data_IF_359191579188
#
_entry.id   IF_359191579188
#
_cell.length_a   1.000
_cell.length_b   1.000
_cell.length_c   1.000
_cell.angle_alpha   90.00
_cell.angle_beta   90.00
_cell.angle_gamma   90.00
#
_symmetry.space_group_name_H-M   'P 1'
#
loop_
_entity.id
_entity.type
_entity.pdbx_description
1 polymer ?
#
# COMPACT_ATOMS: atom_id res chain seq x y z
N UNK A 1 11.31 -31.90 -1.14
CA UNK A 1 11.10 -30.73 -0.18
C UNK A 1 11.87 -29.78 -0.98
N UNK A 2 11.28 -28.99 -2.05
CA UNK A 2 11.95 -27.62 -2.46
C UNK A 2 12.19 -26.90 -1.04
N UNK A 3 13.36 -26.23 -0.86
CA UNK A 3 14.17 -25.14 -0.08
C UNK A 3 13.24 -23.95 -0.65
N UNK A 4 12.14 -23.37 0.40
CA UNK A 4 11.92 -21.53 -0.38
C UNK A 4 12.79 -20.63 -0.11
N UNK A 5 13.73 -20.02 -1.04
CA UNK A 5 14.76 -19.12 -0.77
C UNK A 5 14.02 -18.05 -0.46
N UNK A 6 14.49 -17.53 0.84
CA UNK A 6 13.96 -16.43 1.41
C UNK A 6 13.55 -14.95 0.08
N UNK A 7 14.38 -15.19 -0.27
CA UNK A 7 14.43 -13.62 -1.70
C UNK A 7 13.52 -13.74 -2.70
N UNK A 8 13.30 -14.66 -2.76
CA UNK A 8 12.39 -15.15 -3.94
C UNK A 8 11.11 -14.58 -3.55
N UNK A 9 10.39 -15.16 -2.02
CA UNK A 9 8.94 -15.05 -1.32
C UNK A 9 9.12 -13.47 -1.28
N UNK A 10 10.07 -12.89 -1.13
CA UNK A 10 10.04 -10.76 -0.73
C UNK A 10 9.94 -10.62 -1.86
N UNK A 11 10.45 -10.91 -3.40
CA UNK A 11 10.32 -10.57 -4.76
C UNK A 11 9.04 -10.37 -4.69
N UNK A 12 8.56 -11.93 -5.02
CA UNK A 12 7.10 -12.26 -5.08
C UNK A 12 5.74 -10.89 -4.37
N UNK A 13 6.34 -10.98 -3.09
CA UNK A 13 5.21 -10.08 -1.95
C UNK A 13 5.77 -8.73 -2.28
N UNK A 14 6.71 -7.91 -2.91
CA UNK A 14 7.06 -6.60 -3.66
C UNK A 14 6.36 -6.31 -4.37
N UNK A 15 6.01 -7.60 -5.67
CA UNK A 15 5.33 -7.72 -6.93
C UNK A 15 4.07 -7.65 -6.60
N UNK A 16 3.23 -8.55 -5.94
CA UNK A 16 1.80 -8.31 -5.44
C UNK A 16 1.60 -7.48 -5.32
N UNK A 17 2.11 -6.75 -3.86
CA UNK A 17 1.71 -5.47 -3.49
C UNK A 17 1.88 -4.49 -3.71
N UNK A 18 2.41 -4.03 -5.42
CA UNK A 18 2.72 -3.50 -6.53
C UNK A 18 1.61 -3.06 -7.23
N UNK A 19 1.37 -4.37 -7.23
CA UNK A 19 -0.27 -4.74 -8.86
C UNK A 19 -0.90 -4.90 -8.47
N UNK A 20 -1.16 -5.15 -6.69
CA UNK A 20 -2.57 -4.61 -6.41
C UNK A 20 -2.41 -3.45 -6.36
N UNK A 21 -1.49 -2.53 -5.48
CA UNK A 21 -1.97 -0.78 -5.69
C UNK A 21 -2.58 -0.35 -6.92
N UNK A 22 -1.77 -0.76 -7.86
CA UNK A 22 -1.78 -0.50 -9.39
C UNK A 22 -3.31 -0.89 -9.98
N UNK A 23 -3.89 -2.19 -9.90
CA UNK A 23 -5.04 -1.99 -10.12
C UNK A 23 -6.22 -1.46 -9.25
N UNK A 24 -5.86 -0.76 -7.97
CA UNK A 24 -6.36 0.23 -7.31
C UNK A 24 -6.45 1.63 -8.15
N UNK A 25 -5.10 2.13 -8.68
CA UNK A 25 -4.84 3.10 -9.05
C UNK A 25 -5.92 3.14 -10.54
N UNK A 26 -5.20 2.08 -11.20
CA UNK A 26 -6.50 1.70 -12.57
C UNK A 26 -8.12 2.22 -12.47
N UNK A 27 -8.21 1.59 -11.25
CA UNK A 27 -9.80 1.85 -10.85
C UNK A 27 -10.13 2.62 -10.89
N UNK A 28 -9.16 3.77 -9.64
CA UNK A 28 -10.06 4.91 -9.12
C UNK A 28 -9.51 6.19 -10.74
N UNK A 29 -8.83 5.77 -11.73
CA UNK A 29 -8.76 6.09 -13.14
C UNK A 29 -9.62 6.58 -14.06
N UNK A 30 -10.53 5.06 -13.84
CA UNK A 30 -12.15 4.93 -14.42
C UNK A 30 -12.99 5.84 -13.59
N UNK A 31 -13.04 6.25 -12.34
CA UNK A 31 -14.14 6.79 -11.81
C UNK A 31 -13.77 8.79 -11.65
N UNK A 32 -12.48 9.37 -12.62
CA UNK A 32 -11.96 10.29 -12.92
C UNK A 32 -12.94 11.11 -12.93
N UNK A 33 -14.31 10.57 -13.56
CA UNK A 33 -15.38 11.88 -14.54
C UNK A 33 -16.62 11.54 -13.46
N UNK A 34 -16.73 10.91 -12.27
CA UNK A 34 -17.59 10.85 -11.66
C UNK A 34 -17.34 9.90 -9.82
N UNK A 35 -16.90 11.37 -9.43
CA UNK A 35 -16.10 11.13 -7.68
C UNK A 35 -17.33 10.70 -6.90
N UNK A 36 -18.39 11.42 -7.22
CA UNK A 36 -19.72 10.24 -6.33
C UNK A 36 -19.48 9.19 -6.07
N UNK A 37 -18.99 8.16 -6.90
CA UNK A 37 -18.96 6.89 -6.91
C UNK A 37 -17.79 6.62 -5.25
N UNK A 38 -17.20 7.34 -5.17
CA UNK A 38 -16.49 7.37 -4.05
C UNK A 38 -17.01 7.07 -2.79
N UNK A 39 -18.45 7.96 -2.92
CA UNK A 39 -19.05 8.59 -1.28
C UNK A 39 -20.31 7.43 -1.58
N UNK A 40 -20.43 6.85 -2.63
CA UNK A 40 -21.77 6.30 -2.67
C UNK A 40 -22.26 4.71 -1.74
N UNK A 41 -22.76 4.96 -0.95
CA UNK A 41 -22.96 3.85 -0.02
C UNK A 41 -23.03 2.58 -0.58
N UNK A 42 -22.20 1.53 -0.38
CA UNK A 42 -22.63 0.15 -0.17
C UNK A 42 -23.86 -0.38 -0.33
N UNK A 43 -24.62 -1.51 -1.08
CA UNK A 43 -25.66 -2.07 -1.12
C UNK A 43 -25.38 -3.11 0.05
N UNK A 44 -24.29 -3.47 0.26
CA UNK A 44 -24.08 -5.07 0.45
C UNK A 44 -23.15 -4.43 2.04
N UNK A 45 -22.57 -4.04 2.12
CA UNK A 45 -21.65 -3.49 3.58
C UNK A 45 -22.54 -2.37 4.00
N UNK A 46 -23.32 -2.37 5.30
CA UNK A 46 -23.57 -1.11 5.54
C UNK A 46 -22.64 0.29 5.87
N UNK A 47 -22.78 1.12 5.53
CA UNK A 47 -21.81 2.51 5.93
C UNK A 47 -20.47 2.39 5.51
N UNK A 48 -20.39 1.52 4.26
CA UNK A 48 -18.92 1.40 3.47
C UNK A 48 -19.19 2.01 2.68
N UNK A 49 -17.93 2.60 1.92
CA UNK A 49 -17.78 3.61 0.83
C UNK A 49 -16.74 3.03 0.03
N UNK A 50 -16.75 2.85 -1.74
CA UNK A 50 -14.90 3.07 -2.28
C UNK A 50 -14.17 3.68 -1.74
N UNK A 51 -14.51 4.99 -1.15
CA UNK A 51 -13.10 5.76 -0.75
C UNK A 51 -12.66 5.12 0.60
N UNK A 52 -13.59 4.82 1.47
CA UNK A 52 -13.48 4.19 2.98
C UNK A 52 -12.53 2.81 2.76
N UNK A 53 -12.68 2.21 1.68
CA UNK A 53 -12.00 1.11 1.30
C UNK A 53 -10.47 1.48 0.94
N UNK A 54 -10.95 2.62 -0.30
CA UNK A 54 -9.14 2.90 -0.41
C UNK A 54 -8.14 3.73 0.72
N UNK A 55 -8.87 4.40 1.42
CA UNK A 55 -8.24 4.64 2.83
C UNK A 55 -7.74 4.03 3.78
N UNK A 56 -8.77 2.48 3.67
CA UNK A 56 -7.89 1.46 4.41
C UNK A 56 -6.82 0.96 3.93
N UNK A 57 -6.96 0.49 2.80
CA UNK A 57 -5.76 0.42 2.14
C UNK A 57 -4.36 1.26 2.28
N UNK A 58 -4.76 2.43 1.85
CA UNK A 58 -3.75 3.46 1.97
C UNK A 58 -3.19 3.74 3.28
N UNK A 59 -4.06 3.66 4.71
CA UNK A 59 -3.66 3.63 6.12
C UNK A 59 -2.68 2.62 6.43
N UNK A 60 -2.53 1.31 5.83
CA UNK A 60 -2.28 -0.01 6.17
C UNK A 60 -0.54 0.45 5.34
N UNK A 61 -0.50 0.46 3.89
CA UNK A 61 0.79 0.67 3.69
C UNK A 61 1.95 1.73 3.79
N UNK A 62 0.81 2.78 4.12
CA UNK A 62 1.97 4.33 4.52
C UNK A 62 2.45 4.22 6.50
N UNK A 63 1.15 3.68 7.24
CA UNK A 63 1.40 3.44 8.57
C UNK A 63 2.99 2.06 9.06
N UNK A 64 2.75 1.52 7.61
CA UNK A 64 3.80 0.04 7.91
C UNK A 64 5.21 1.00 7.46
N UNK A 65 4.88 1.26 5.80
CA UNK A 65 6.44 1.92 5.31
C UNK A 65 6.94 3.20 6.25
N UNK A 66 5.80 4.14 6.93
CA UNK A 66 6.55 5.00 8.09
C UNK A 66 7.31 4.50 9.32
N UNK A 67 7.11 3.22 9.49
CA UNK A 67 7.45 2.55 10.83
C UNK A 67 8.59 1.91 10.44
N UNK A 68 9.07 1.49 8.73
CA UNK A 68 10.56 1.22 8.63
C UNK A 68 11.31 2.08 9.18
N UNK A 69 12.37 1.53 9.97
CA UNK A 69 13.71 2.45 10.64
C UNK A 69 14.48 2.90 8.47
N UNK A 70 15.11 3.68 8.52
CA UNK A 70 15.89 4.40 7.69
C UNK A 70 17.27 3.93 7.30
N UNK A 71 17.51 3.06 8.52
CA UNK A 71 18.86 2.08 8.51
C UNK A 71 18.87 0.85 8.43
N UNK A 72 19.36 -0.21 8.29
CA UNK A 72 19.68 -1.86 7.91
C UNK A 72 19.16 -1.91 9.09
N UNK A 73 17.76 -2.66 9.24
CA UNK A 73 17.67 -3.82 10.14
C UNK A 73 19.01 -4.68 10.78
N UNK A 74 19.30 -4.38 12.01
CA UNK A 74 20.08 -5.89 12.39
C UNK A 74 19.33 -6.99 12.59
N UNK A 75 20.26 -7.60 12.19
CA UNK A 75 19.48 -9.48 12.20
C UNK A 75 19.30 -9.93 13.60
N UNK A 76 19.67 -8.95 14.40
CA UNK A 76 19.77 -9.53 15.69
C UNK A 76 17.91 -9.30 16.16
N UNK A 77 17.83 -11.31 16.55
CA UNK A 77 16.15 -11.53 17.10
C UNK A 77 15.89 -11.03 18.53
N UNK A 78 16.50 -9.73 18.65
CA UNK A 78 15.67 -9.06 19.91
C UNK A 78 14.83 -8.46 19.23
N UNK A 79 13.84 -9.11 19.83
CA UNK A 79 11.82 -8.39 19.58
C UNK A 79 11.56 -7.02 19.72
N UNK A 80 12.98 -6.16 20.48
CA UNK A 80 13.20 -4.88 20.95
C UNK A 80 13.59 -3.44 19.87
N UNK A 81 14.28 -4.28 18.70
CA UNK A 81 14.61 -3.47 17.63
C UNK A 81 13.80 -3.62 16.46
N UNK A 82 12.70 -4.25 16.60
CA UNK A 82 11.60 -4.24 15.44
C UNK A 82 10.69 -3.11 15.48
N UNK A 83 10.29 -2.58 14.56
CA UNK A 83 9.24 -1.78 14.19
C UNK A 83 7.90 -1.74 14.50
N UNK A 84 7.70 -0.62 15.37
CA UNK A 84 6.43 -0.98 16.20
C UNK A 84 4.94 -0.45 15.01
N UNK A 85 4.24 -1.05 14.43
CA UNK A 85 3.02 -0.48 13.46
C UNK A 85 1.79 -0.15 14.52
N UNK A 86 1.56 1.27 14.32
CA UNK A 86 0.31 1.47 15.23
C UNK A 86 -0.70 2.07 14.38
N UNK A 87 -1.44 0.69 13.78
CA UNK A 87 -2.80 1.24 13.28
C UNK A 87 -3.76 1.59 13.31
N UNK A 88 -3.64 1.95 14.77
CA UNK A 88 -5.10 2.63 15.02
C UNK A 88 -4.30 4.18 15.33
N UNK A 89 -3.48 4.80 14.94
CA UNK A 89 -2.86 6.27 14.45
C UNK A 89 -3.17 6.51 13.25
N UNK A 90 -4.80 6.24 12.70
CA UNK A 90 -4.78 6.99 11.13
C UNK A 90 -5.84 7.77 11.24
N UNK A 91 -4.49 9.25 10.54
CA UNK A 91 -5.29 9.95 9.85
C UNK A 91 -6.84 10.46 9.66
N UNK A 92 -7.68 11.21 10.30
CA UNK A 92 -9.32 11.44 9.62
C UNK A 92 -9.22 12.04 8.62
N UNK A 93 -9.79 12.60 7.58
CA UNK A 93 -9.77 13.43 6.64
C UNK A 93 -8.54 13.23 5.15
N UNK A 94 -8.70 11.80 5.00
CA UNK A 94 -7.68 12.24 3.56
C UNK A 94 -8.40 12.56 2.49
N UNK A 95 -8.23 13.21 1.69
CA UNK A 95 -8.82 14.05 0.26
C UNK A 95 -9.11 12.69 -0.09
N UNK A 96 -8.72 11.46 -0.43
CA UNK A 96 -8.87 10.43 -1.27
C UNK A 96 -9.93 9.59 -0.84
N UNK A 97 -10.83 9.99 0.42
CA UNK A 97 -12.42 9.49 0.83
C UNK A 97 -13.28 10.07 -0.53
N UNK A 98 -13.10 11.10 -1.03
CA UNK A 98 -14.04 11.78 -1.90
C UNK A 98 -13.48 12.73 -3.41
N UNK A 99 -12.14 12.18 -3.55
CA UNK A 99 -11.50 13.10 -4.94
C UNK A 99 -10.72 11.88 -5.25
N UNK A 100 -11.17 11.01 -6.37
CA UNK A 100 -10.24 10.08 -7.17
C UNK A 100 -8.89 10.77 -7.52
N UNK A 101 -8.33 11.92 -8.02
CA UNK A 101 -7.98 12.14 -8.57
C UNK A 101 -6.63 12.21 -7.06
N UNK A 102 -7.00 12.39 -6.13
CA UNK A 102 -5.55 12.47 -4.93
C UNK A 102 -5.54 11.25 -4.39
N UNK A 103 -6.52 10.21 -4.31
CA UNK A 103 -6.79 8.70 -4.34
C UNK A 103 -5.35 8.13 -4.85
N UNK A 104 -5.30 8.58 -6.67
CA UNK A 104 -4.60 8.19 -7.63
C UNK A 104 -3.30 8.48 -7.34
N UNK A 105 -2.77 9.76 -6.50
CA UNK A 105 -1.66 10.53 -5.94
C UNK A 105 -0.84 10.01 -5.08
N UNK A 106 -1.95 9.58 -4.01
CA UNK A 106 -1.45 8.57 -2.72
C UNK A 106 -1.04 7.62 -3.35
N UNK A 107 -1.90 6.56 -4.11
CA UNK A 107 -1.31 5.11 -4.17
C UNK A 107 -0.17 4.96 -4.97
N UNK A 108 0.00 5.93 -6.28
CA UNK A 108 1.32 5.80 -6.97
C UNK A 108 2.26 6.04 -5.73
N UNK A 109 2.26 7.44 -4.77
CA UNK A 109 3.31 7.46 -4.22
C UNK A 109 3.78 6.16 -3.19
N UNK A 110 2.42 5.26 -2.81
CA UNK A 110 3.38 4.31 -2.14
C UNK A 110 3.98 3.21 -3.19
N UNK A 111 3.25 2.94 -4.37
CA UNK A 111 3.83 2.00 -5.24
C UNK A 111 5.83 2.87 -5.61
N UNK A 112 6.29 3.91 -5.41
CA UNK A 112 7.24 4.24 -5.43
C UNK A 112 7.91 4.00 -4.44
N UNK A 113 7.27 4.48 -3.13
CA UNK A 113 8.28 4.15 -1.65
C UNK A 113 8.63 2.41 -1.74
N UNK A 114 7.62 1.39 -2.02
CA UNK A 114 7.35 0.40 -2.59
C UNK A 114 8.48 -0.09 -3.34
N UNK A 115 8.93 0.53 -4.70
CA UNK A 115 9.82 0.39 -5.39
C UNK A 115 11.44 1.07 -4.88
N UNK A 116 11.72 2.33 -4.11
CA UNK A 116 12.46 2.40 -3.36
C UNK A 116 12.95 1.97 -1.94
N UNK A 117 12.33 1.18 -1.05
CA UNK A 117 12.26 -0.01 -0.03
C UNK A 117 12.80 -1.22 -1.14
N UNK A 118 12.31 -1.76 -1.94
CA UNK A 118 12.80 -2.88 -3.17
C UNK A 118 14.15 -2.78 -3.72
N UNK A 119 14.31 -1.67 -3.71
CA UNK A 119 15.90 -1.12 -4.46
C UNK A 119 16.71 -1.35 -2.75
N UNK A 120 16.37 -0.35 -1.80
CA UNK A 120 17.34 -0.53 -0.61
C UNK A 120 17.18 -1.83 -0.29
N UNK A 121 16.51 -2.99 -0.90
CA UNK A 121 16.98 -4.07 -0.13
C UNK A 121 17.26 -4.98 -1.27
N UNK A 122 17.85 -4.94 -1.85
CA UNK A 122 18.23 -5.37 -3.01
C UNK A 122 17.63 -6.56 -4.36
N UNK A 123 16.51 -6.15 -3.75
CA UNK A 123 15.17 -7.01 -5.06
C UNK A 123 14.89 -6.53 -6.21
N UNK A 124 15.40 -7.07 -6.97
CA UNK A 124 15.12 -6.87 -8.77
C UNK A 124 13.56 -6.99 -8.66
N UNK A 125 12.57 -6.04 -8.91
CA UNK A 125 11.61 -6.39 -9.56
C UNK A 125 11.03 -6.28 -11.03
N UNK A 126 11.24 -7.52 -11.64
CA UNK A 126 11.50 -8.00 -12.96
C UNK A 126 10.74 -7.15 -13.94
N UNK A 127 9.44 -6.84 -13.74
CA UNK A 127 8.27 -6.06 -14.10
C UNK A 127 7.73 -4.60 -13.98
N UNK A 128 7.87 -4.09 -15.37
CA UNK A 128 6.81 -2.69 -15.02
C UNK A 128 5.06 -3.13 -14.51
N UNK A 129 4.70 -2.65 -13.54
CA UNK A 129 3.60 -2.87 -13.26
C UNK A 129 2.48 -2.27 -14.84
N UNK A 130 1.98 -3.26 -15.16
CA UNK A 130 1.53 -3.55 -16.35
C UNK A 130 -0.23 -3.34 -15.98
#
# INVERSE_FOLDING_TARGET
>A
MTAIHPTEDRTQLFHSSRTILQQGVDLLRSFADQPDLLTRPSQYMPQSTIGKHFRHVYDHYHLFLKALPSYPLSTSDALADLPVVAYDRRDRKVPMENDPVAAVCFLEQLIDQLGTLAARLDLLLDMPVE
#
